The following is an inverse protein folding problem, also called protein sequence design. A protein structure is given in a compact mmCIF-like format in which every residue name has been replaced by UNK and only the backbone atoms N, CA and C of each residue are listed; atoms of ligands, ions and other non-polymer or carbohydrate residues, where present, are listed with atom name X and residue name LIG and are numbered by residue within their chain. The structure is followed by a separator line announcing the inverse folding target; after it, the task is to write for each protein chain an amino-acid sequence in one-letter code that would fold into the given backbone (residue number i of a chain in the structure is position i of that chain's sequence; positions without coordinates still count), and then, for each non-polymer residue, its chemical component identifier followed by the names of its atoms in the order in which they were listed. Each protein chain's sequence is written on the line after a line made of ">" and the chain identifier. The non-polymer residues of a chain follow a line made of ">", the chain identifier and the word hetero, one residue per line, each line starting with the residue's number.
data_IF_303087107716
#
_entry.id   IF_303087107716
#
_cell.length_a   1.000
_cell.length_b   1.000
_cell.length_c   1.000
_cell.angle_alpha   90.00
_cell.angle_beta   90.00
_cell.angle_gamma   90.00
#
_symmetry.space_group_name_H-M   'P 1'
#
loop_
_entity.id
_entity.type
_entity.pdbx_description
1 polymer ?
#
# COMPACT_ATOMS: atom_id res chain seq x y z
N UNK A 1 11.51 10.44 11.89
CA UNK A 1 10.40 11.31 10.60
C UNK A 1 9.00 11.78 11.34
N UNK A 2 8.56 13.07 10.65
CA UNK A 2 7.82 13.73 11.62
C UNK A 2 6.30 13.31 10.08
N UNK A 3 4.96 13.40 10.72
CA UNK A 3 3.80 13.63 9.75
C UNK A 3 2.83 14.27 10.33
N UNK A 4 2.01 14.92 9.71
CA UNK A 4 0.62 15.97 9.75
C UNK A 4 -0.01 14.87 10.50
N UNK A 5 -0.94 14.95 11.69
CA UNK A 5 -2.29 14.58 11.74
C UNK A 5 -3.42 15.11 11.39
N UNK A 6 -4.14 14.57 10.81
CA UNK A 6 -6.04 15.10 11.15
C UNK A 6 -6.70 14.65 11.77
N UNK A 7 -7.91 15.51 12.02
CA UNK A 7 -8.75 15.29 12.87
C UNK A 7 -9.58 14.33 12.57
N UNK A 8 -10.21 14.18 11.52
CA UNK A 8 -10.71 12.95 10.53
C UNK A 8 -10.41 12.07 9.66
N UNK A 9 -9.18 12.38 9.45
CA UNK A 9 -8.47 10.95 8.82
C UNK A 9 -7.33 10.47 9.48
N UNK A 10 -6.77 9.03 9.21
CA UNK A 10 -5.86 8.64 9.35
C UNK A 10 -4.85 8.74 8.69
N UNK A 11 -3.66 9.28 9.22
CA UNK A 11 -2.24 9.26 8.47
C UNK A 11 -1.89 7.84 8.01
N UNK A 12 -1.28 7.34 6.58
CA UNK A 12 -1.14 6.55 6.13
C UNK A 12 0.06 5.79 6.77
N UNK A 13 1.44 7.28 6.88
CA UNK A 13 2.20 6.94 7.84
C UNK A 13 2.06 6.35 9.30
N UNK A 14 1.21 7.11 10.05
CA UNK A 14 0.55 6.60 11.18
C UNK A 14 0.59 4.95 11.61
N UNK A 15 -0.63 4.37 10.42
CA UNK A 15 -1.12 3.22 10.27
C UNK A 15 0.24 2.02 9.87
N UNK A 16 0.83 3.08 9.43
CA UNK A 16 2.58 1.86 9.19
C UNK A 16 2.69 2.01 10.54
N UNK A 17 3.52 2.75 11.36
CA UNK A 17 4.00 2.67 12.54
C UNK A 17 3.35 1.80 13.29
N UNK A 18 1.84 1.81 13.79
CA UNK A 18 0.62 1.07 14.52
C UNK A 18 1.30 -0.47 14.23
N UNK A 19 0.99 -0.68 12.39
CA UNK A 19 1.70 -2.13 12.11
C UNK A 19 2.84 -2.26 12.72
N UNK A 20 4.24 -1.42 12.51
CA UNK A 20 5.31 -2.07 13.22
C UNK A 20 5.42 -2.27 14.50
N UNK A 21 4.62 -1.30 15.18
CA UNK A 21 5.05 -1.84 16.53
C UNK A 21 4.13 -3.44 17.13
N UNK A 22 3.19 -3.64 16.24
CA UNK A 22 2.16 -4.11 15.88
C UNK A 22 3.04 -5.68 16.21
N UNK A 23 3.77 -5.84 15.33
CA UNK A 23 4.62 -6.53 14.73
C UNK A 23 5.89 -6.65 15.21
N UNK A 24 6.38 -5.43 15.86
CA UNK A 24 7.56 -5.54 16.32
C UNK A 24 8.74 -5.55 15.20
N UNK A 25 8.48 -5.24 13.87
CA UNK A 25 9.48 -5.09 13.03
C UNK A 25 10.09 -6.40 12.32
N UNK A 26 9.09 -7.54 12.83
CA UNK A 26 9.34 -8.67 12.60
C UNK A 26 8.52 -9.56 11.62
N UNK A 27 7.52 -8.98 11.29
CA UNK A 27 6.88 -9.63 9.77
C UNK A 27 7.58 -9.44 8.56
N UNK A 28 7.72 -10.19 7.59
CA UNK A 28 7.94 -10.27 6.24
C UNK A 28 6.62 -9.11 5.45
N UNK A 29 7.09 -8.19 5.18
CA UNK A 29 6.36 -7.07 4.19
C UNK A 29 6.41 -7.26 2.95
N UNK A 30 5.52 -7.29 2.41
CA UNK A 30 5.13 -6.84 0.59
C UNK A 30 4.86 -5.56 0.61
N UNK A 31 5.10 -5.10 -0.88
CA UNK A 31 4.46 -3.84 -1.08
C UNK A 31 3.41 -3.96 -2.55
N UNK A 32 2.61 -3.52 -3.16
CA UNK A 32 2.41 -2.66 -4.15
C UNK A 32 3.10 -1.99 -4.43
N UNK A 33 3.01 -0.79 -5.66
CA UNK A 33 3.73 0.26 -5.77
C UNK A 33 2.99 2.05 -6.07
N UNK A 34 3.21 2.57 -5.47
CA UNK A 34 3.05 3.95 -4.94
C UNK A 34 3.69 4.93 -4.21
N UNK A 35 2.85 5.66 -3.53
CA UNK A 35 3.30 6.16 -2.44
C UNK A 35 3.09 5.31 -0.77
N UNK A 36 2.29 4.23 -0.91
CA UNK A 36 2.13 3.17 0.54
C UNK A 36 3.67 2.56 0.62
N UNK A 37 4.30 2.15 -0.69
CA UNK A 37 5.55 1.73 -0.66
C UNK A 37 6.64 2.11 -0.34
N UNK A 38 6.85 3.74 -0.46
CA UNK A 38 7.38 4.63 0.28
C UNK A 38 7.27 4.84 1.69
N UNK A 39 6.02 5.18 2.00
CA UNK A 39 5.91 5.16 3.35
C UNK A 39 5.83 3.96 3.93
N UNK A 40 6.05 2.77 3.67
CA UNK A 40 6.36 1.17 4.43
C UNK A 40 7.80 1.48 4.34
N UNK A 41 9.01 1.89 3.03
CA UNK A 41 10.23 1.84 3.50
C UNK A 41 10.67 2.77 4.88
N UNK A 42 9.62 3.80 4.44
CA UNK A 42 9.91 5.12 5.43
C UNK A 42 9.89 5.08 7.14
N UNK A 43 8.64 3.80 7.50
CA UNK A 43 7.84 4.18 8.99
C UNK A 43 8.09 2.62 9.19
N UNK A 44 8.14 1.76 8.52
CA UNK A 44 8.09 0.15 8.93
C UNK A 44 9.92 -0.16 9.27
N UNK A 45 9.96 -0.33 10.62
CA UNK A 45 11.28 -1.03 11.38
C UNK A 45 12.09 -2.40 10.46
N UNK A 46 12.54 -2.58 9.44
CA UNK A 46 13.02 -3.85 9.10
C UNK A 46 13.93 -4.45 10.05
N UNK A 47 14.43 -5.03 10.84
CA UNK A 47 15.67 -5.91 11.50
C UNK A 47 16.25 -7.42 11.07
N UNK A 48 16.04 -7.39 9.77
CA UNK A 48 16.94 -8.62 9.58
C UNK A 48 16.24 -8.41 8.24
N UNK A 49 17.52 -9.31 7.42
CA UNK A 49 17.63 -9.65 5.65
C UNK A 49 16.85 -10.62 5.46
N UNK A 50 16.16 -9.94 3.90
CA UNK A 50 15.02 -10.51 2.90
C UNK A 50 13.45 -10.19 3.77
N UNK A 51 13.06 -9.39 4.85
CA UNK A 51 11.57 -8.88 4.84
C UNK A 51 10.79 -7.48 3.84
N UNK A 52 11.61 -7.18 3.28
CA UNK A 52 10.83 -6.06 2.51
C UNK A 52 10.85 -6.48 1.13
N UNK A 53 9.83 -7.08 0.28
CA UNK A 53 9.59 -7.56 -0.61
C UNK A 53 8.85 -6.44 -1.46
N UNK A 54 9.45 -5.71 -2.53
CA UNK A 54 8.83 -5.04 -2.96
C UNK A 54 9.96 -4.67 -4.95
N UNK A 55 8.46 -4.29 -5.63
CA UNK A 55 8.72 -4.23 -6.96
C UNK A 55 9.43 -2.74 -6.83
N UNK A 56 10.75 -2.22 -6.96
CA UNK A 56 11.69 -1.73 -7.14
C UNK A 56 11.91 -0.74 -8.87
N UNK A 57 12.90 -1.69 -9.53
CA UNK A 57 13.02 -1.12 -10.76
C UNK A 57 12.16 -0.92 -11.77
N UNK A 58 11.29 -2.08 -12.19
CA UNK A 58 10.27 -1.98 -12.98
C UNK A 58 9.17 -1.59 -12.14
N UNK A 59 8.75 -1.00 -11.31
CA UNK A 59 7.82 -1.02 -10.40
C UNK A 59 5.96 -1.39 -10.51
N UNK A 60 6.19 -2.42 -10.47
CA UNK A 60 5.11 -3.30 -10.96
C UNK A 60 3.67 -3.33 -10.16
N UNK A 61 2.65 -2.46 -10.01
CA UNK A 61 1.57 -1.91 -9.74
C UNK A 61 1.02 -3.74 -9.66
N UNK A 62 0.42 -4.44 -8.81
CA UNK A 62 -0.15 -5.91 -8.21
C UNK A 62 0.73 -7.07 -7.84
N UNK A 63 2.56 -5.99 -7.50
CA UNK A 63 3.30 -7.24 -7.23
C UNK A 63 2.88 -7.77 -5.92
N UNK A 64 2.71 -6.82 -4.73
CA UNK A 64 2.12 -7.17 -3.22
C UNK A 64 1.56 -8.15 -3.29
N UNK A 65 0.14 -8.37 -3.01
CA UNK A 65 -0.86 -9.79 -2.65
C UNK A 65 0.02 -10.70 -3.06
N UNK A 66 0.60 -11.07 -4.57
CA UNK A 66 0.96 -12.38 -4.75
C UNK A 66 2.59 -12.48 -4.51
N UNK A 67 3.08 -11.44 -4.23
CA UNK A 67 4.46 -11.25 -3.49
C UNK A 67 4.29 -12.36 -1.71
N UNK A 68 3.18 -11.49 -1.25
CA UNK A 68 2.67 -11.99 0.32
C UNK A 68 2.46 -13.67 -0.08
N UNK A 69 1.78 -13.90 -0.90
CA UNK A 69 1.13 -15.62 -1.18
C UNK A 69 2.60 -16.09 -0.94
N UNK A 70 3.45 -16.46 -2.01
CA UNK A 70 4.62 -16.74 -1.99
C UNK A 70 5.64 -16.81 -0.58
N UNK A 71 5.72 -15.37 -0.01
CA UNK A 71 6.11 -15.15 1.50
C UNK A 71 5.95 -16.42 2.16
N UNK A 72 4.12 -16.23 2.91
CA UNK A 72 3.50 -17.25 3.24
C UNK A 72 4.07 -18.64 3.19
N UNK A 73 3.77 -18.84 2.33
CA UNK A 73 4.43 -20.23 1.76
C UNK A 73 5.67 -20.86 1.68
N UNK A 74 6.62 -19.64 1.55
CA UNK A 74 7.88 -20.18 2.13
C UNK A 74 8.61 -20.02 3.94
N UNK A 75 7.69 -19.49 3.89
CA UNK A 75 7.72 -18.99 5.71
C UNK A 75 6.37 -19.00 6.79
N UNK A 76 5.83 -20.04 6.85
CA UNK A 76 4.52 -20.57 7.39
C UNK A 76 3.87 -20.34 8.77
N UNK A 77 4.91 -20.05 9.45
CA UNK A 77 5.22 -18.87 10.75
C UNK A 77 5.26 -18.00 10.92
N UNK A 78 5.97 -17.19 10.08
CA UNK A 78 5.92 -15.99 10.23
C UNK A 78 4.47 -14.85 9.65
N UNK A 79 5.04 -14.24 10.60
CA UNK A 79 3.82 -13.10 9.83
C UNK A 79 3.98 -12.22 8.65
N UNK A 80 3.14 -12.28 7.59
CA UNK A 80 3.58 -11.86 6.46
C UNK A 80 2.12 -10.66 6.15
N UNK A 81 2.21 -9.64 5.55
CA UNK A 81 1.67 -8.53 5.80
C UNK A 81 1.75 -7.91 4.39
N UNK A 82 0.91 -7.48 3.62
CA UNK A 82 1.04 -6.88 2.11
C UNK A 82 0.37 -5.51 2.34
N UNK A 83 1.27 -4.75 2.23
CA UNK A 83 1.16 -2.91 2.16
C UNK A 83 0.50 -2.47 1.11
N UNK A 84 -0.71 -2.23 0.57
CA UNK A 84 -1.18 -2.11 -0.25
C UNK A 84 -1.85 -0.85 -0.54
N UNK A 85 -1.60 -0.24 -1.73
CA UNK A 85 -2.52 0.55 -2.03
C UNK A 85 -3.63 0.17 -2.96
N UNK A 86 -4.90 1.01 -3.28
CA UNK A 86 -6.49 0.66 -3.56
C UNK A 86 -6.43 0.51 -5.28
N UNK A 87 -5.30 1.46 -6.22
CA UNK A 87 -5.33 1.13 -6.79
C UNK A 87 -4.39 0.26 -7.55
N UNK A 88 -3.20 -0.39 -6.92
CA UNK A 88 -2.15 -1.53 -7.05
C UNK A 88 -3.10 -2.65 -6.75
N UNK A 89 -3.57 -2.56 -5.87
CA UNK A 89 -4.28 -4.06 -4.84
C UNK A 89 -5.44 -4.30 -6.46
N UNK A 90 -6.13 -3.76 -6.74
CA UNK A 90 -7.17 -4.04 -7.86
C UNK A 90 -6.34 -4.42 -9.49
N UNK A 91 -4.98 -4.59 -9.31
CA UNK A 91 -3.75 -5.38 -10.47
C UNK A 91 -3.98 -6.57 -10.45
N UNK A 92 -4.41 -7.27 -9.08
CA UNK A 92 -4.08 -8.66 -8.99
C UNK A 92 -5.33 -8.94 -7.97
N UNK A 93 -6.66 -8.42 -7.55
CA UNK A 93 -7.37 -8.77 -6.21
C UNK A 93 -7.79 -10.04 -6.57
N UNK A 94 -7.91 -10.64 -7.87
CA UNK A 94 -8.26 -11.78 -8.17
C UNK A 94 -7.81 -13.29 -7.61
N UNK A 95 -6.70 -13.06 -6.72
CA UNK A 95 -5.62 -13.74 -5.71
C UNK A 95 -6.35 -14.24 -4.33
N UNK A 96 -7.25 -12.79 -3.90
CA UNK A 96 -8.04 -13.11 -3.08
C UNK A 96 -8.36 -15.21 -2.96
N UNK A 97 -8.78 -15.12 -4.55
CA UNK A 97 -9.51 -16.36 -4.43
C UNK A 97 -8.37 -17.64 -3.97
N UNK A 98 -7.09 -17.47 -4.40
CA UNK A 98 -6.16 -18.23 -4.23
C UNK A 98 -5.79 -18.63 -2.78
N UNK A 99 -5.84 -17.11 -2.17
CA UNK A 99 -5.48 -16.83 -0.82
C UNK A 99 -6.83 -17.82 -0.29
N UNK A 100 -7.81 -17.88 -0.14
CA UNK A 100 -8.74 -18.94 0.17
C UNK A 100 -8.56 -20.54 -0.29
N UNK A 101 -8.49 -20.54 -1.52
CA UNK A 101 -8.16 -21.89 -1.58
C UNK A 101 -7.02 -22.83 -0.82
N UNK A 102 -5.84 -21.83 -0.92
CA UNK A 102 -4.60 -22.71 -0.17
C UNK A 102 -4.42 -22.30 1.36
N UNK A 103 -5.66 -21.67 1.56
CA UNK A 103 -5.83 -21.30 2.77
C UNK A 103 -4.33 -20.59 3.75
N UNK A 104 -4.30 -19.82 2.65
CA UNK A 104 -2.61 -19.13 3.59
C UNK A 104 -3.16 -17.59 4.00
N UNK A 105 -1.74 -17.79 5.44
CA UNK A 105 -1.99 -16.87 6.51
C UNK A 105 -1.54 -15.61 5.91
N UNK A 106 -1.93 -14.90 4.58
CA UNK A 106 -2.20 -13.47 4.60
C UNK A 106 -2.42 -12.33 4.87
N UNK A 107 -1.70 -11.33 5.43
CA UNK A 107 -2.63 -9.99 6.27
C UNK A 107 -2.76 -8.98 4.73
N UNK A 108 -3.81 -8.21 5.16
CA UNK A 108 -3.40 -7.20 3.82
C UNK A 108 -3.67 -5.67 4.99
N UNK A 109 -3.14 -4.67 4.68
CA UNK A 109 -2.83 -3.50 5.31
C UNK A 109 -3.35 -2.27 4.25
N UNK A 110 -4.72 -2.29 3.64
CA UNK A 110 -5.21 -0.94 2.41
C UNK A 110 -5.02 -0.71 2.58
N UNK A 111 -4.33 0.59 2.60
CA UNK A 111 -4.19 1.98 2.62
C UNK A 111 -5.18 2.61 0.83
N UNK A 112 -5.94 2.61 1.28
CA UNK A 112 -7.51 3.26 0.28
C UNK A 112 -7.56 5.10 0.64
N UNK A 113 -6.81 5.51 -0.47
CA UNK A 113 -7.09 7.07 -0.47
C UNK A 113 -8.25 7.73 -2.04
N UNK A 114 -8.33 6.86 -2.97
CA UNK A 114 -9.32 6.93 -3.44
C UNK A 114 -8.19 7.22 -5.15
N UNK A 115 -7.51 7.17 -4.73
CA UNK A 115 -6.42 7.86 -6.03
C UNK A 115 -5.24 7.27 -6.46
N UNK A 116 -5.02 6.99 -7.69
CA UNK A 116 -3.15 7.17 -8.06
C UNK A 116 -2.60 7.91 -7.35
N UNK A 117 -2.20 7.67 -5.88
CA UNK A 117 -1.48 9.15 -5.41
C UNK A 117 -0.21 9.43 -5.65
N UNK A 118 0.46 8.43 -5.87
CA UNK A 118 2.10 8.60 -6.61
C UNK A 118 1.85 9.71 -7.65
N UNK A 119 0.56 8.85 -8.77
CA UNK A 119 1.10 10.11 -9.97
C UNK A 119 0.53 11.60 -9.76
N UNK A 120 -0.80 11.57 -8.84
CA UNK A 120 -1.64 12.80 -8.21
C UNK A 120 -0.58 13.46 -7.90
N UNK A 121 0.34 13.14 -6.65
CA UNK A 121 1.54 13.62 -6.21
C UNK A 121 2.06 14.67 -7.04
N UNK A 122 2.37 14.05 -8.11
CA UNK A 122 3.38 14.95 -9.22
C UNK A 122 2.71 15.63 -10.26
N UNK A 123 1.27 15.55 -10.34
CA UNK A 123 0.53 16.42 -11.17
C UNK A 123 -0.18 17.18 -10.22
N UNK A 124 -0.08 17.50 -9.04
CA UNK A 124 -0.73 18.79 -8.53
C UNK A 124 1.08 19.08 -8.02
N UNK A 125 2.14 19.00 -8.03
CA UNK A 125 3.61 19.19 -7.78
C UNK A 125 4.04 20.39 -9.35
N UNK A 126 3.92 19.73 -10.16
CA UNK A 126 4.09 20.09 -11.62
C UNK A 126 3.51 20.29 -12.77
N UNK A 127 2.20 19.96 -12.69
CA UNK A 127 1.16 19.80 -13.73
C UNK A 127 -0.19 21.13 -12.91
N UNK A 128 -0.18 21.72 -12.67
CA UNK A 128 -1.10 22.55 -12.00
C UNK A 128 -2.15 21.47 -11.52
N UNK A 129 -1.97 20.87 -10.73
CA UNK A 129 -3.23 20.22 -9.93
C UNK A 129 -4.26 20.05 -11.13
N UNK A 130 -4.01 19.42 -12.74
CA UNK A 130 -4.59 18.82 -13.54
C UNK A 130 -4.26 17.52 -13.02
N UNK A 131 -5.63 16.53 -12.63
CA UNK A 131 -5.30 15.18 -12.00
C UNK A 131 -6.39 14.54 -13.48
N UNK A 132 -5.46 13.77 -13.89
CA UNK A 132 -6.03 12.95 -15.41
C UNK A 132 -5.97 11.54 -15.15
N UNK A 133 -7.76 11.10 -14.91
CA UNK A 133 -8.16 9.70 -14.70
C UNK A 133 -7.04 9.10 -13.60
N UNK A 134 -6.78 10.16 -12.41
CA UNK A 134 -6.14 9.17 -11.30
C UNK A 134 -7.02 9.07 -10.23
N UNK A 135 -8.21 9.14 -10.20
CA UNK A 135 -9.28 9.17 -9.36
C UNK A 135 -9.85 8.04 -9.40
N UNK A 136 -9.90 7.15 -8.26
CA UNK A 136 -10.59 5.24 -8.50
C UNK A 136 -12.20 5.31 -8.23
N UNK A 137 -12.73 6.61 -7.17
CA UNK A 137 -14.07 6.62 -6.73
C UNK A 137 -15.41 6.70 -7.91
N UNK A 138 -16.03 7.42 -7.37
CA UNK A 138 -17.13 8.19 -7.89
C UNK A 138 -16.78 9.29 -8.89
N UNK A 139 -17.29 9.27 -10.08
CA UNK A 139 -16.85 10.25 -10.81
C UNK A 139 -17.48 11.40 -10.75
N UNK A 140 -18.76 10.79 -10.44
CA UNK A 140 -19.88 12.47 -10.07
C UNK A 140 -19.80 12.94 -9.17
N UNK A 141 -19.31 12.61 -8.22
CA UNK A 141 -18.34 13.52 -6.61
C UNK A 141 -17.21 14.32 -6.91
N UNK A 142 -17.52 15.49 -7.40
CA UNK A 142 -16.56 16.60 -8.18
C UNK A 142 -15.63 16.79 -7.02
N UNK A 143 -15.97 16.80 -5.73
CA UNK A 143 -15.45 17.70 -4.40
C UNK A 143 -14.16 16.36 -4.25
N UNK A 144 -14.55 15.63 -4.65
CA UNK A 144 -13.82 14.30 -3.79
C UNK A 144 -12.42 14.42 -5.11
N UNK A 145 -12.83 14.86 -5.95
CA UNK A 145 -11.81 14.61 -7.50
C UNK A 145 -11.08 15.65 -7.07
N UNK A 146 -11.38 16.95 -7.06
CA UNK A 146 -10.70 18.15 -7.02
C UNK A 146 -11.01 19.04 -5.35
N UNK A 147 -10.07 17.98 -4.41
CA UNK A 147 -10.43 18.85 -2.75
C UNK A 147 -10.58 20.46 -2.59
N UNK A 148 -9.56 20.20 -3.74
CA UNK A 148 -8.97 22.02 -2.64
C UNK A 148 -9.23 22.75 -4.30
N UNK A 149 -10.91 22.84 -4.90
CA UNK A 149 -10.79 24.04 -5.42
C UNK A 149 -11.87 24.66 -4.79
#
# INVERSE_FOLDING_TARGET
>A
MSYKTFDEAIPPQYAIQVLDELTNGEAIISTGVGQHQMWAAQFYSYKRPRQWLTSGSLGVMGFGLPAAMGAAVANPDAIVVDIDGDGSFMMNVQELATIKVENLPVKILLLNNQHLGMVVQWEDRFYKANRAHTYLGDPTNEKEIFPIC
#
